data_IF_211483704164
#
_entry.id   IF_211483704164
#
_cell.length_a   1.000
_cell.length_b   1.000
_cell.length_c   1.000
_cell.angle_alpha   90.00
_cell.angle_beta   90.00
_cell.angle_gamma   90.00
#
_symmetry.space_group_name_H-M   'P 1'
#
loop_
_entity.id
_entity.type
_entity.pdbx_description
1 polymer ?
#
# COMPACT_ATOMS: atom_id res chain seq x y z
N UNK A 1 9.18 25.37 11.10
CA UNK A 1 9.61 24.11 10.78
C UNK A 1 10.51 24.29 9.84
N UNK A 2 11.63 23.54 9.78
CA UNK A 2 12.63 23.02 8.87
C UNK A 2 12.52 22.22 8.40
N UNK A 3 12.41 22.38 6.73
CA UNK A 3 12.21 21.09 6.12
C UNK A 3 13.54 20.16 6.23
N UNK A 4 14.37 19.59 7.53
CA UNK A 4 15.25 18.87 7.12
C UNK A 4 15.11 17.87 6.53
N UNK A 5 15.66 16.85 6.07
CA UNK A 5 15.90 16.20 4.96
C UNK A 5 15.06 15.87 3.68
N UNK A 6 14.51 17.32 3.19
CA UNK A 6 13.74 17.89 2.02
C UNK A 6 14.83 18.16 0.76
N UNK A 7 15.28 17.22 -0.04
CA UNK A 7 15.68 18.27 -1.85
C UNK A 7 14.43 19.31 -2.20
N UNK A 8 15.21 20.52 -2.51
CA UNK A 8 14.15 21.01 -3.25
C UNK A 8 14.32 20.37 -4.64
N UNK A 9 12.96 20.23 -5.38
CA UNK A 9 12.42 19.50 -6.69
C UNK A 9 11.57 20.45 -7.36
N UNK A 10 11.18 21.80 -7.23
CA UNK A 10 11.51 22.94 -7.73
C UNK A 10 11.19 24.15 -7.06
N UNK A 11 11.75 25.64 -7.87
CA UNK A 11 11.43 26.53 -7.24
C UNK A 11 10.84 27.79 -6.91
N UNK A 12 10.04 27.24 -8.03
CA UNK A 12 8.64 28.17 -7.94
C UNK A 12 7.55 27.36 -9.37
N UNK A 13 6.99 27.73 -8.50
CA UNK A 13 5.56 26.88 -9.03
C UNK A 13 3.97 27.35 -9.06
N UNK A 14 3.81 27.51 -9.87
CA UNK A 14 1.81 28.18 -9.90
C UNK A 14 1.03 27.62 -10.20
N UNK A 15 0.03 27.72 -9.44
CA UNK A 15 -1.22 26.39 -10.02
C UNK A 15 -1.66 27.02 -11.31
N UNK A 16 -2.50 26.47 -12.27
CA UNK A 16 -3.36 27.19 -13.24
C UNK A 16 -5.04 27.71 -12.73
N UNK A 17 -5.84 27.85 -13.71
CA UNK A 17 -6.89 28.34 -13.20
C UNK A 17 -7.65 27.51 -12.65
N UNK A 18 -6.99 26.26 -12.60
CA UNK A 18 -8.30 25.10 -12.04
C UNK A 18 -7.53 24.47 -10.63
N UNK A 19 -6.67 25.38 -10.52
CA UNK A 19 -5.72 24.75 -9.27
C UNK A 19 -4.69 23.55 -9.43
N UNK A 20 -4.60 23.22 -10.22
CA UNK A 20 -3.62 22.01 -10.99
C UNK A 20 -2.03 22.97 -10.87
N UNK A 21 -1.34 22.10 -10.44
CA UNK A 21 0.07 22.18 -10.42
C UNK A 21 0.78 20.74 -10.87
N UNK A 22 2.23 21.40 -11.93
CA UNK A 22 2.67 19.65 -12.20
C UNK A 22 3.64 19.76 -11.25
N UNK A 23 4.02 18.40 -10.32
CA UNK A 23 4.73 18.11 -9.25
C UNK A 23 6.34 17.55 -10.27
N UNK A 24 6.19 16.97 -11.46
CA UNK A 24 7.45 16.56 -12.35
C UNK A 24 7.37 15.34 -12.12
N UNK A 25 8.39 14.43 -13.53
CA UNK A 25 8.56 13.25 -13.66
C UNK A 25 8.77 12.12 -11.95
N UNK A 26 9.59 12.69 -11.28
CA UNK A 26 9.90 12.52 -9.96
C UNK A 26 8.82 12.11 -8.89
N UNK A 27 7.24 12.57 -9.22
CA UNK A 27 6.14 11.86 -8.83
C UNK A 27 5.01 11.67 -9.64
N UNK A 28 5.68 11.12 -11.09
CA UNK A 28 4.33 10.44 -11.77
C UNK A 28 3.91 9.19 -11.33
N UNK A 29 2.23 8.94 -11.64
CA UNK A 29 1.64 8.08 -11.27
C UNK A 29 2.26 7.76 -9.66
N UNK A 30 1.71 8.54 -9.21
CA UNK A 30 2.06 8.12 -7.26
C UNK A 30 0.75 9.11 -7.35
N UNK A 31 -0.23 8.31 -5.92
CA UNK A 31 -1.19 9.16 -5.28
C UNK A 31 -1.10 9.53 -4.25
N UNK A 32 -2.08 10.85 -3.95
CA UNK A 32 -1.28 11.54 -2.91
C UNK A 32 -2.23 12.36 -2.11
N UNK A 33 -2.59 11.62 -0.94
CA UNK A 33 -3.14 12.17 0.40
C UNK A 33 -2.79 14.29 0.23
N UNK A 34 -3.32 14.96 0.10
CA UNK A 34 -3.35 16.43 0.27
C UNK A 34 -4.02 17.02 1.25
N UNK A 35 -3.53 17.45 2.37
CA UNK A 35 -3.11 18.38 3.50
C UNK A 35 -2.78 19.96 3.44
N UNK A 36 -3.72 20.64 4.22
CA UNK A 36 -3.70 21.80 4.32
C UNK A 36 -4.20 22.39 5.59
N UNK A 37 -2.47 23.04 6.48
CA UNK A 37 -2.95 23.75 7.34
C UNK A 37 -3.44 24.84 7.78
N UNK A 38 -3.92 25.44 9.05
CA UNK A 38 -4.41 26.87 9.48
C UNK A 38 -3.35 27.79 8.99
N UNK A 39 -2.30 27.65 8.40
CA UNK A 39 -1.31 28.84 7.88
C UNK A 39 -1.62 28.83 6.08
N UNK A 40 -2.17 27.82 5.61
CA UNK A 40 -2.30 27.47 4.04
C UNK A 40 -0.91 26.77 3.54
N UNK A 41 -0.09 26.16 4.34
CA UNK A 41 0.94 25.24 3.86
C UNK A 41 0.26 23.64 3.58
N UNK A 42 0.81 23.78 2.40
CA UNK A 42 0.24 22.22 1.76
C UNK A 42 1.17 21.26 1.96
N UNK A 43 0.62 19.82 2.38
CA UNK A 43 1.61 18.79 2.56
C UNK A 43 0.66 18.22 1.90
N UNK A 44 1.84 17.17 0.81
CA UNK A 44 1.64 15.71 0.02
C UNK A 44 2.37 14.74 0.14
N UNK A 45 1.40 13.63 0.82
CA UNK A 45 1.84 12.26 1.42
C UNK A 45 1.66 11.09 0.32
N UNK A 46 2.54 10.64 -0.07
CA UNK A 46 2.03 9.46 -0.68
C UNK A 46 1.68 8.22 -0.62
N UNK A 47 0.44 7.75 -1.36
CA UNK A 47 -0.77 6.58 -0.73
C UNK A 47 -0.17 5.61 -2.03
N UNK A 48 -0.63 4.54 -1.52
CA UNK A 48 -0.69 3.39 -1.74
C UNK A 48 -2.01 3.03 -1.82
N UNK A 49 -2.57 2.49 -2.83
CA UNK A 49 -4.20 1.89 -2.91
C UNK A 49 -4.19 0.54 -2.46
N UNK A 50 -4.89 0.03 -1.66
CA UNK A 50 -4.76 -1.05 -1.41
C UNK A 50 -6.38 -1.83 -2.06
N UNK A 51 -5.90 -2.93 -2.73
CA UNK A 51 -7.40 -3.28 -3.12
C UNK A 51 -8.18 -4.21 -1.79
N UNK A 52 -9.94 -4.12 -2.20
CA UNK A 52 -10.39 -4.08 -1.09
C UNK A 52 -10.52 -5.80 -0.82
N UNK A 53 -10.56 -6.42 -1.68
CA UNK A 53 -9.86 -8.02 -1.50
C UNK A 53 -8.43 -8.16 -0.89
N UNK A 54 -7.93 -7.78 -0.28
CA UNK A 54 -6.44 -7.37 -0.23
C UNK A 54 -6.24 -7.07 1.15
N UNK A 55 -7.31 -6.21 1.56
CA UNK A 55 -7.60 -4.92 2.88
C UNK A 55 -7.74 -6.19 4.16
N UNK A 56 -7.97 -7.33 3.88
CA UNK A 56 -8.32 -8.13 5.30
C UNK A 56 -6.92 -8.70 5.84
N UNK A 57 -5.59 -8.36 4.69
CA UNK A 57 -4.37 -8.89 5.12
C UNK A 57 -4.15 -7.89 6.24
N UNK A 58 -4.07 -6.88 5.79
CA UNK A 58 -3.71 -5.65 6.34
C UNK A 58 -4.16 -5.54 7.60
N UNK A 59 -5.55 -5.62 7.89
CA UNK A 59 -5.77 -5.41 8.75
C UNK A 59 -6.18 -6.65 10.15
N UNK A 60 -5.79 -7.75 9.54
CA UNK A 60 -5.82 -9.06 10.43
C UNK A 60 -4.51 -9.11 11.08
N UNK A 61 -3.85 -8.75 12.38
CA UNK A 61 -2.43 -8.54 12.53
C UNK A 61 -1.41 -10.11 12.75
N UNK A 62 -2.30 -11.08 12.72
CA UNK A 62 -1.64 -12.65 12.77
C UNK A 62 -1.56 -12.80 11.29
N UNK A 63 -2.13 -12.43 10.30
CA UNK A 63 -2.35 -12.99 8.95
C UNK A 63 -0.83 -12.07 8.42
N UNK A 64 -1.01 -10.69 8.51
CA UNK A 64 0.56 -9.90 8.10
C UNK A 64 1.57 -10.69 8.44
N UNK A 65 1.77 -11.25 9.98
CA UNK A 65 3.09 -11.53 10.22
C UNK A 65 3.08 -13.06 9.66
N UNK A 66 2.48 -14.02 9.47
CA UNK A 66 2.86 -15.11 8.44
C UNK A 66 2.78 -15.09 7.25
N UNK A 67 2.30 -13.86 6.71
CA UNK A 67 2.36 -13.03 5.50
C UNK A 67 3.89 -12.67 5.38
N UNK A 68 4.05 -11.49 6.10
CA UNK A 68 5.63 -11.55 6.23
C UNK A 68 6.86 -12.50 6.39
N UNK A 69 6.61 -13.39 7.48
CA UNK A 69 7.36 -14.56 7.22
C UNK A 69 7.64 -15.43 6.15
N UNK A 70 6.64 -15.62 5.38
CA UNK A 70 6.41 -16.39 4.11
C UNK A 70 7.18 -16.03 3.15
N UNK A 71 6.87 -14.69 3.09
CA UNK A 71 7.97 -13.96 2.03
C UNK A 71 9.57 -13.61 2.78
N UNK A 72 9.58 -13.91 3.64
CA UNK A 72 11.14 -13.81 3.34
C UNK A 72 11.57 -15.45 3.69
N UNK A 73 10.80 -16.07 4.14
CA UNK A 73 11.20 -17.82 3.74
C UNK A 73 11.52 -17.42 2.00
N UNK A 74 10.49 -17.18 1.49
CA UNK A 74 10.65 -17.50 0.15
C UNK A 74 11.76 -16.95 -0.76
N UNK A 75 11.94 -15.65 -0.17
CA UNK A 75 13.18 -14.93 -0.35
C UNK A 75 14.69 -15.64 -0.07
N UNK A 76 14.65 -16.48 0.83
CA UNK A 76 16.32 -17.66 1.47
C UNK A 76 15.59 -18.66 0.50
N UNK A 77 14.39 -18.79 -0.48
CA UNK A 77 14.16 -19.91 -0.61
C UNK A 77 14.69 -20.97 0.37
N UNK A 78 13.90 -20.73 1.38
CA UNK A 78 13.44 -21.55 2.73
C UNK A 78 11.79 -22.57 2.45
N UNK A 79 11.79 -23.49 1.51
CA UNK A 79 10.53 -23.81 1.26
C UNK A 79 10.06 -25.29 2.21
N UNK A 80 8.73 -25.32 2.20
CA UNK A 80 8.57 -26.79 2.97
C UNK A 80 8.55 -27.42 1.39
N UNK A 81 9.54 -28.74 2.84
CA UNK A 81 10.00 -30.23 1.48
C UNK A 81 8.64 -30.89 1.27
N UNK A 82 7.83 -31.02 2.28
CA UNK A 82 6.52 -31.42 1.73
C UNK A 82 5.72 -30.81 0.65
N UNK A 83 5.52 -31.48 -0.12
CA UNK A 83 4.24 -31.16 -1.29
C UNK A 83 2.85 -31.08 -0.77
N UNK A 84 2.58 -29.71 -0.68
CA UNK A 84 1.04 -29.08 -0.63
C UNK A 84 0.23 -30.14 -1.13
N UNK A 85 -0.82 -30.60 -0.81
CA UNK A 85 -1.88 -31.37 -1.00
C UNK A 85 -3.33 -30.21 -1.70
N UNK A 86 -3.11 -29.99 -2.92
CA UNK A 86 -3.79 -29.20 -3.62
C UNK A 86 -4.90 -29.56 -3.42
N UNK A 87 -5.38 -30.86 -3.56
CA UNK A 87 -6.65 -31.55 -3.37
C UNK A 87 -7.18 -31.21 -2.26
N UNK A 88 -6.71 -31.36 -0.82
CA UNK A 88 -6.92 -30.79 0.14
C UNK A 88 -7.30 -29.22 0.89
N UNK A 89 -6.23 -28.58 0.31
CA UNK A 89 -6.82 -26.93 -0.21
C UNK A 89 -7.89 -26.66 -0.95
N UNK A 90 -8.31 -27.49 -2.07
CA UNK A 90 -9.21 -26.94 -2.89
C UNK A 90 -10.93 -27.48 -2.17
N UNK A 91 -10.61 -28.50 -1.37
CA UNK A 91 -11.51 -28.95 -0.65
C UNK A 91 -11.88 -27.86 0.21
N UNK A 92 -10.86 -27.27 0.95
CA UNK A 92 -11.02 -26.57 1.77
C UNK A 92 -11.92 -25.14 1.17
N UNK A 93 -11.11 -24.76 0.41
CA UNK A 93 -11.69 -23.14 -0.09
C UNK A 93 -13.34 -23.64 -0.63
N UNK A 94 -13.51 -24.64 -1.27
CA UNK A 94 -14.95 -24.98 -1.45
C UNK A 94 -15.89 -24.85 -0.06
N UNK A 95 -15.40 -25.67 1.48
CA UNK A 95 -16.12 -25.10 2.48
C UNK A 95 -15.83 -23.92 2.59
N UNK A 96 -15.27 -23.08 2.43
CA UNK A 96 -15.56 -21.48 2.47
C UNK A 96 -16.68 -20.73 2.27
N UNK A 97 -17.68 -20.62 3.45
CA UNK A 97 -18.79 -19.84 2.50
C UNK A 97 -18.48 -18.48 2.34
N UNK A 98 -19.21 -18.35 1.00
CA UNK A 98 -18.84 -17.27 -0.10
C UNK A 98 -19.81 -15.91 0.84
N UNK A 99 -20.47 -16.21 1.68
CA UNK A 99 -20.74 -14.64 2.90
C UNK A 99 -20.48 -15.23 4.16
N UNK A 100 -19.38 -14.30 5.03
CA UNK A 100 -19.66 -14.44 6.46
C UNK A 100 -21.09 -13.95 6.92
N UNK A 101 -21.85 -14.22 7.67
CA UNK A 101 -22.62 -13.62 8.10
C UNK A 101 -22.41 -12.52 9.48
N UNK A 102 -22.85 -11.27 9.31
CA UNK A 102 -22.63 -10.13 9.88
C UNK A 102 -23.12 -10.20 11.18
#
# INVERSE_FOLDING_TARGET
MEYQNFSLIKEDIQADAWGRISLGTQCSNRHYRILMNTSGELLLVPMVAIPEGELWAFQNPSVRESLKRGLAEARTGDFAEETVDLDAMLEFAASIPDEVEE
#
